data_IF_364526728197
#
_entry.id   IF_364526728197
#
_cell.length_a   1.000
_cell.length_b   1.000
_cell.length_c   1.000
_cell.angle_alpha   90.00
_cell.angle_beta   90.00
_cell.angle_gamma   90.00
#
_symmetry.space_group_name_H-M   'P 1'
#
loop_
_entity.id
_entity.type
_entity.pdbx_description
1 polymer ?
#
# COMPACT_ATOMS: atom_id res chain seq x y z
N UNK A 1 24.11 -12.53 22.59
CA UNK A 1 24.15 -12.75 21.30
C UNK A 1 25.02 -10.95 21.25
N UNK A 2 25.81 -10.32 20.47
CA UNK A 2 26.32 -9.06 20.15
C UNK A 2 25.10 -8.10 20.15
N UNK A 3 25.19 -7.14 20.09
CA UNK A 3 24.24 -6.49 19.17
C UNK A 3 24.98 -5.79 17.97
N UNK A 4 24.33 -5.58 16.61
CA UNK A 4 24.87 -5.19 16.05
C UNK A 4 25.04 -3.68 15.87
N UNK A 5 25.85 -3.00 15.46
CA UNK A 5 26.24 -1.91 15.26
C UNK A 5 25.38 -1.22 14.45
N UNK A 6 24.74 -0.15 14.25
CA UNK A 6 23.05 0.51 13.39
C UNK A 6 23.85 1.21 12.31
N UNK A 7 23.54 1.03 11.39
CA UNK A 7 24.24 1.83 10.29
C UNK A 7 23.32 3.37 10.87
N UNK A 8 23.92 4.37 10.17
CA UNK A 8 24.18 6.20 9.79
C UNK A 8 22.15 6.24 9.66
N UNK A 9 21.42 5.40 8.95
CA UNK A 9 20.32 5.75 8.33
C UNK A 9 19.14 5.17 9.62
N UNK A 10 20.16 4.39 10.36
CA UNK A 10 19.12 3.68 11.02
C UNK A 10 18.78 4.72 12.15
N UNK A 11 20.29 5.40 12.68
CA UNK A 11 20.27 6.57 14.14
C UNK A 11 19.70 7.55 13.76
N UNK A 12 19.43 8.24 12.18
CA UNK A 12 19.19 9.23 12.28
C UNK A 12 17.90 9.45 11.94
N UNK A 13 16.88 8.08 11.60
CA UNK A 13 15.63 8.15 11.77
C UNK A 13 15.24 7.73 12.60
N UNK A 14 15.76 6.85 13.85
CA UNK A 14 15.31 6.95 15.35
C UNK A 14 15.62 8.33 15.74
N UNK A 15 16.37 9.46 15.80
CA UNK A 15 16.41 10.70 16.19
C UNK A 15 15.32 11.39 15.59
N UNK A 16 15.30 11.24 14.48
CA UNK A 16 14.13 11.91 14.27
C UNK A 16 12.65 11.62 14.73
N UNK A 17 12.45 10.69 14.81
CA UNK A 17 11.03 10.01 15.44
C UNK A 17 11.02 10.87 17.32
N UNK A 18 12.28 10.42 17.48
CA UNK A 18 12.06 10.78 18.87
C UNK A 18 12.09 11.98 19.32
N UNK A 19 13.06 13.18 18.51
CA UNK A 19 12.66 14.75 18.20
C UNK A 19 11.37 14.77 17.87
N UNK A 20 10.11 14.50 16.71
CA UNK A 20 8.81 14.81 16.55
C UNK A 20 8.03 14.88 17.53
N UNK A 21 6.84 16.30 17.33
CA UNK A 21 6.46 16.08 17.99
C UNK A 21 5.41 15.79 17.89
N UNK A 22 4.85 14.64 16.60
CA UNK A 22 4.01 14.15 15.69
C UNK A 22 4.55 12.24 16.38
N UNK A 23 2.72 12.23 16.67
CA UNK A 23 3.50 10.57 16.93
C UNK A 23 3.86 9.72 15.53
N UNK A 24 4.34 8.84 16.17
CA UNK A 24 4.80 7.85 14.75
C UNK A 24 3.54 6.91 14.26
N UNK A 25 2.97 6.17 14.96
CA UNK A 25 1.54 5.87 14.68
C UNK A 25 0.65 5.40 15.83
N UNK A 26 -0.90 5.58 15.63
CA UNK A 26 -1.60 5.92 16.57
C UNK A 26 -2.78 4.52 16.43
N UNK A 27 -2.63 3.54 17.38
CA UNK A 27 -3.56 2.14 16.70
C UNK A 27 -4.81 2.94 17.25
N UNK A 28 -5.74 1.55 16.36
CA UNK A 28 -7.01 2.04 16.80
C UNK A 28 -7.24 1.27 17.93
N UNK A 29 -8.14 1.40 19.17
CA UNK A 29 -8.58 0.48 20.20
C UNK A 29 -9.41 -0.70 19.68
N UNK A 30 -8.79 -1.28 20.50
CA UNK A 30 -9.46 -3.10 19.91
C UNK A 30 -10.32 -3.26 20.84
N UNK A 31 -11.79 -4.23 20.67
CA UNK A 31 -12.44 -4.15 22.30
C UNK A 31 -11.38 -5.98 22.51
N UNK A 32 -11.99 -6.08 23.72
CA UNK A 32 -11.59 -7.75 23.82
C UNK A 32 -12.24 -8.55 23.32
N UNK A 33 -12.12 -9.95 23.01
CA UNK A 33 -13.21 -10.58 22.04
C UNK A 33 -12.22 -12.41 22.85
N UNK A 34 -13.12 -13.25 22.91
CA UNK A 34 -12.76 -14.44 23.31
C UNK A 34 -12.75 -15.56 21.87
N UNK A 35 -12.83 -14.54 20.37
CA UNK A 35 -12.62 -15.30 19.44
C UNK A 35 -11.36 -15.45 18.87
N UNK A 36 -10.78 -16.95 19.24
CA UNK A 36 -9.60 -17.17 18.72
C UNK A 36 -8.58 -16.73 17.22
N UNK A 37 -10.02 -16.91 16.11
CA UNK A 37 -9.34 -16.33 15.13
C UNK A 37 -9.25 -14.93 15.27
N UNK A 38 -9.86 -14.17 15.66
CA UNK A 38 -9.66 -12.55 16.02
C UNK A 38 -8.27 -12.51 17.44
N UNK A 39 -8.18 -13.33 18.07
CA UNK A 39 -7.19 -13.18 18.59
C UNK A 39 -5.74 -13.50 18.13
N UNK A 40 -5.81 -14.36 16.99
CA UNK A 40 -4.87 -14.64 16.21
C UNK A 40 -4.48 -13.72 15.24
N UNK A 41 -5.72 -13.04 14.82
CA UNK A 41 -5.02 -11.90 14.21
C UNK A 41 -4.42 -10.53 14.40
N UNK A 42 -4.96 -10.40 16.31
CA UNK A 42 -4.42 -9.48 17.03
C UNK A 42 -3.20 -9.33 17.60
N UNK A 43 -2.53 -10.65 17.71
CA UNK A 43 -1.49 -10.97 17.74
C UNK A 43 -0.32 -10.59 16.54
N UNK A 44 -0.80 -10.99 15.43
CA UNK A 44 0.06 -10.44 14.39
C UNK A 44 -0.09 -8.94 14.24
N UNK A 45 -1.20 -8.50 14.62
CA UNK A 45 -1.29 -6.64 14.54
C UNK A 45 -0.39 -6.13 15.58
N UNK A 46 0.32 -6.98 17.16
CA UNK A 46 1.01 -6.32 18.16
C UNK A 46 2.11 -6.63 17.27
N UNK A 47 2.52 -7.96 16.91
CA UNK A 47 4.23 -7.79 16.26
C UNK A 47 4.07 -6.61 15.08
N UNK A 48 3.18 -6.27 14.74
CA UNK A 48 3.62 -5.14 13.68
C UNK A 48 4.19 -4.01 14.56
N UNK A 49 2.74 -3.25 15.38
CA UNK A 49 3.48 -2.57 16.67
C UNK A 49 4.78 -3.09 17.10
N UNK A 50 5.28 -3.70 17.68
CA UNK A 50 6.64 -4.00 18.44
C UNK A 50 7.91 -3.95 17.09
N UNK A 51 7.10 -3.76 16.22
CA UNK A 51 8.43 -3.67 15.02
C UNK A 51 8.33 -2.23 14.42
N UNK A 52 7.22 -1.24 15.10
CA UNK A 52 7.72 0.11 14.54
C UNK A 52 8.43 0.96 15.93
N UNK A 53 8.86 1.98 15.96
CA UNK A 53 8.74 2.61 14.32
C UNK A 53 10.08 2.01 13.65
N UNK A 54 10.98 1.21 14.03
CA UNK A 54 11.97 0.92 13.36
C UNK A 54 12.30 -0.17 12.03
N UNK A 55 10.92 -0.65 11.60
CA UNK A 55 11.24 -1.74 10.78
C UNK A 55 9.64 -1.61 10.19
N UNK A 56 9.25 -0.26 9.57
CA UNK A 56 7.92 -0.55 9.12
C UNK A 56 8.32 -1.53 7.85
N UNK A 57 8.70 -2.08 7.66
CA UNK A 57 8.85 -3.00 6.50
C UNK A 57 8.24 -4.56 6.94
N UNK A 58 8.60 -4.61 8.03
CA UNK A 58 8.34 -6.00 8.88
C UNK A 58 7.04 -5.64 9.68
N UNK A 59 6.52 -4.36 9.85
CA UNK A 59 5.10 -4.01 10.48
C UNK A 59 4.18 -4.61 9.39
N UNK A 60 4.79 -3.79 8.24
CA UNK A 60 3.35 -4.38 6.83
C UNK A 60 3.60 -6.00 6.59
N UNK A 61 4.40 -6.36 6.79
CA UNK A 61 4.47 -7.89 6.32
C UNK A 61 3.88 -8.69 7.58
N UNK A 62 3.91 -7.89 8.86
CA UNK A 62 2.66 -8.66 9.98
C UNK A 62 1.35 -8.09 9.65
N UNK A 63 0.80 -7.26 9.50
CA UNK A 63 -0.38 -6.43 9.21
C UNK A 63 -0.69 -7.18 7.93
N UNK A 64 -0.13 -7.50 6.77
CA UNK A 64 -0.25 -8.43 5.66
C UNK A 64 -1.10 -9.58 5.81
N UNK A 65 -0.55 -10.37 6.72
CA UNK A 65 -1.03 -11.57 7.28
C UNK A 65 -2.44 -11.63 7.86
N UNK A 66 -2.90 -10.83 8.64
CA UNK A 66 -3.95 -10.31 8.83
C UNK A 66 -4.97 -9.96 7.53
N UNK A 67 -4.72 -9.20 6.68
CA UNK A 67 -5.52 -8.40 6.05
C UNK A 67 -5.38 -9.44 4.63
N UNK A 68 -4.46 -10.59 4.49
CA UNK A 68 -4.81 -11.60 3.68
C UNK A 68 -5.82 -12.98 4.24
N UNK A 69 -5.65 -12.79 5.75
CA UNK A 69 -7.44 -13.83 6.43
C UNK A 69 -8.35 -13.02 6.58
N UNK A 70 -8.62 -11.49 6.41
CA UNK A 70 -9.35 -10.74 6.76
C UNK A 70 -10.30 -10.78 5.14
N UNK A 71 -9.59 -10.47 4.26
CA UNK A 71 -9.68 -10.38 2.64
C UNK A 71 -10.30 -12.18 2.00
N UNK A 72 -9.82 -13.14 2.82
CA UNK A 72 -9.93 -14.31 2.81
C UNK A 72 -11.39 -14.53 3.05
N UNK A 73 -11.72 -14.13 4.08
CA UNK A 73 -13.27 -14.37 4.88
C UNK A 73 -14.09 -13.32 4.30
N UNK A 74 -13.88 -12.34 3.64
CA UNK A 74 -14.18 -10.73 2.67
C UNK A 74 -14.61 -11.77 1.66
N UNK A 75 -14.49 -12.30 0.72
CA UNK A 75 -14.68 -12.47 -0.48
C UNK A 75 -15.56 -13.86 -1.24
N UNK A 76 -16.64 -13.76 -1.84
CA UNK A 76 -17.57 -14.63 -1.48
C UNK A 76 -17.04 -16.06 -2.85
N UNK A 77 -17.25 -16.97 -1.81
CA UNK A 77 -16.57 -18.23 -2.59
C UNK A 77 -17.17 -18.67 -4.07
N UNK A 78 -16.18 -19.04 -4.72
CA UNK A 78 -16.69 -19.13 -6.35
C UNK A 78 -16.58 -20.96 -6.00
N UNK A 79 -18.24 -20.99 -6.26
CA UNK A 79 -18.73 -22.55 -6.40
C UNK A 79 -17.52 -23.86 -5.93
N UNK A 80 -17.49 -23.44 -4.58
CA UNK A 80 -16.91 -24.34 -3.61
C UNK A 80 -15.43 -24.41 -4.17
N UNK A 81 -14.85 -23.89 -4.61
CA UNK A 81 -13.12 -22.97 -4.47
C UNK A 81 -12.69 -21.92 -3.54
N UNK A 82 -11.59 -22.19 -2.81
CA UNK A 82 -10.85 -21.09 -2.24
C UNK A 82 -10.51 -20.39 -2.95
N UNK A 83 -10.96 -18.93 -3.24
CA UNK A 83 -10.28 -17.94 -4.11
C UNK A 83 -8.59 -17.95 -3.35
N UNK A 84 -8.29 -17.25 -4.83
CA UNK A 84 -6.66 -16.70 -4.19
C UNK A 84 -6.63 -15.21 -3.75
N UNK A 85 -5.46 -14.46 -3.11
CA UNK A 85 -5.60 -13.60 -2.37
C UNK A 85 -5.43 -12.43 -3.70
N UNK A 86 -5.14 -12.79 -4.72
CA UNK A 86 -5.36 -11.78 -6.13
C UNK A 86 -6.77 -11.85 -6.61
N UNK A 87 -7.58 -13.12 -6.46
CA UNK A 87 -8.88 -12.78 -6.51
C UNK A 87 -9.71 -12.27 -5.50
N UNK A 88 -9.33 -12.42 -4.75
CA UNK A 88 -10.24 -11.30 -2.91
C UNK A 88 -9.85 -10.00 -3.29
N UNK A 89 -8.54 -9.69 -3.59
CA UNK A 89 -7.92 -8.02 -4.09
C UNK A 89 -8.72 -7.46 -4.90
N UNK A 90 -8.98 -8.28 -6.01
CA UNK A 90 -9.93 -8.04 -7.30
C UNK A 90 -10.99 -7.94 -6.76
N UNK A 91 -11.81 -8.70 -6.41
CA UNK A 91 -12.98 -8.34 -5.56
C UNK A 91 -13.51 -6.99 -4.35
N UNK A 92 -12.02 -6.87 -3.68
CA UNK A 92 -11.77 -5.48 -3.02
C UNK A 92 -12.36 -4.42 -3.79
N UNK A 93 -11.28 -4.50 -4.77
CA UNK A 93 -11.28 -3.38 -5.32
C UNK A 93 -12.69 -2.92 -6.22
N UNK A 94 -13.83 -3.30 -6.56
CA UNK A 94 -14.59 -3.40 -7.36
C UNK A 94 -15.81 -3.12 -6.05
N UNK A 95 -15.75 -3.26 -4.67
CA UNK A 95 -16.60 -3.27 -3.48
C UNK A 95 -16.94 -2.07 -3.15
N UNK A 96 -17.98 -1.35 -3.60
CA UNK A 96 -18.54 -0.11 -2.95
C UNK A 96 -18.44 0.44 -1.46
N UNK A 97 -18.31 -0.85 -0.73
CA UNK A 97 -17.73 -0.45 0.63
C UNK A 97 -16.61 -0.01 0.88
N UNK A 98 -15.61 -0.34 -0.46
CA UNK A 98 -14.01 0.09 0.05
C UNK A 98 -14.45 1.33 -0.70
N UNK A 99 -15.13 1.93 -1.44
CA UNK A 99 -15.56 3.30 -2.47
C UNK A 99 -15.44 4.26 -1.73
N UNK A 100 -15.21 4.37 0.07
CA UNK A 100 -14.98 5.58 1.08
C UNK A 100 -14.12 5.77 1.04
N UNK A 101 -14.67 7.24 1.99
CA UNK A 101 -13.99 8.15 2.42
C UNK A 101 -12.04 7.80 3.05
N UNK A 102 -11.85 6.46 3.38
CA UNK A 102 -10.90 5.80 4.16
C UNK A 102 -10.11 6.01 2.72
N UNK A 103 -10.55 4.81 1.53
CA UNK A 103 -9.93 4.75 0.41
C UNK A 103 -9.36 6.10 -0.02
N UNK A 104 -10.35 7.64 -0.47
CA UNK A 104 -9.91 8.41 -1.25
C UNK A 104 -8.97 9.46 -0.42
N UNK A 105 -8.66 9.24 1.22
CA UNK A 105 -7.61 9.64 2.06
C UNK A 105 -6.29 9.10 1.74
N UNK A 106 -6.47 7.50 1.83
CA UNK A 106 -5.06 7.24 1.09
C UNK A 106 -4.86 7.16 0.14
N UNK A 107 -5.62 6.98 -1.10
CA UNK A 107 -5.18 7.32 -2.35
C UNK A 107 -4.71 8.93 -2.61
N UNK A 108 -5.56 9.63 -1.72
CA UNK A 108 -5.00 11.23 -1.62
C UNK A 108 -3.75 11.72 -1.51
N UNK A 109 -2.88 10.88 -0.66
CA UNK A 109 -1.79 10.82 0.39
C UNK A 109 -0.62 9.98 0.52
N UNK A 110 -0.83 9.87 -0.95
CA UNK A 110 0.32 8.56 -1.58
C UNK A 110 1.81 9.71 -1.58
N UNK A 111 2.86 9.02 -1.15
CA UNK A 111 4.14 9.26 -0.85
C UNK A 111 4.65 9.61 -2.21
N UNK A 112 5.52 9.98 -2.69
CA UNK A 112 6.95 9.62 -3.90
C UNK A 112 6.97 9.28 -3.99
N UNK A 113 7.67 8.69 -2.70
CA UNK A 113 8.54 7.00 -3.34
C UNK A 113 7.82 5.78 -3.87
N UNK A 114 6.51 5.74 -3.17
CA UNK A 114 5.67 4.96 -3.50
C UNK A 114 5.19 5.01 -4.72
N UNK A 115 4.97 6.42 -5.26
CA UNK A 115 4.56 6.44 -6.26
C UNK A 115 5.87 6.57 -8.16
N UNK A 116 7.08 6.11 -7.56
CA UNK A 116 8.06 5.72 -7.66
C UNK A 116 7.93 4.40 -8.19
N UNK A 117 8.06 3.95 -7.03
CA UNK A 117 7.87 2.25 -6.80
C UNK A 117 7.19 1.48 -7.96
N UNK A 118 5.64 2.32 -7.79
CA UNK A 118 4.46 1.80 -8.65
C UNK A 118 5.04 2.28 -10.53
N UNK A 119 5.85 3.23 -10.84
CA UNK A 119 6.00 3.93 -12.30
C UNK A 119 7.35 2.65 -12.32
N UNK A 120 8.32 2.62 -11.98
CA UNK A 120 9.23 1.32 -11.87
C UNK A 120 8.74 -0.20 -12.08
N UNK A 121 7.76 -0.42 -11.32
CA UNK A 121 7.21 -1.58 -11.36
C UNK A 121 5.80 -1.81 -12.69
N UNK A 122 5.43 -0.50 -13.11
CA UNK A 122 4.08 -0.49 -14.31
C UNK A 122 4.28 -0.23 -15.52
N UNK A 123 5.40 0.45 -15.67
CA UNK A 123 6.16 1.11 -16.69
C UNK A 123 7.12 1.04 -17.13
N UNK A 124 8.26 0.84 -16.73
CA UNK A 124 9.47 0.58 -17.00
C UNK A 124 9.88 -0.70 -18.13
N UNK A 125 10.53 -0.78 -18.76
CA UNK A 125 10.86 -1.47 -19.98
C UNK A 125 11.87 -2.52 -19.55
N UNK A 126 12.56 -2.12 -18.69
CA UNK A 126 13.73 -3.15 -17.78
C UNK A 126 13.19 -3.69 -16.77
N UNK A 127 11.55 -3.93 -16.65
CA UNK A 127 11.31 -4.92 -15.79
C UNK A 127 12.51 -6.07 -15.17
N UNK A 128 12.84 -5.75 -13.35
CA UNK A 128 12.84 -7.06 -12.97
C UNK A 128 11.99 -8.13 -12.80
N UNK A 129 12.31 -9.11 -13.36
CA UNK A 129 11.55 -10.48 -13.46
C UNK A 129 9.94 -10.39 -12.40
N UNK A 130 9.93 -9.68 -11.49
CA UNK A 130 9.02 -9.39 -10.78
C UNK A 130 7.89 -8.86 -11.01
N UNK A 131 8.20 -7.65 -12.44
CA UNK A 131 7.78 -6.47 -12.72
C UNK A 131 6.23 -6.95 -13.85
N UNK A 132 6.96 -7.86 -14.55
CA UNK A 132 6.04 -8.70 -15.68
C UNK A 132 4.52 -9.39 -14.87
N UNK A 133 4.99 -9.45 -13.46
CA UNK A 133 4.14 -10.29 -12.37
C UNK A 133 3.44 -9.11 -11.74
N UNK A 134 3.83 -7.40 -12.00
CA UNK A 134 2.53 -6.49 -11.32
C UNK A 134 1.46 -6.05 -12.66
N UNK A 135 2.22 -6.08 -13.49
CA UNK A 135 0.92 -6.18 -14.44
C UNK A 135 -0.34 -7.05 -14.58
N UNK A 136 0.52 -8.03 -14.60
CA UNK A 136 -0.50 -9.63 -14.37
C UNK A 136 -1.25 -9.30 -13.11
N UNK A 137 -0.93 -9.14 -11.93
CA UNK A 137 -1.54 -8.81 -10.60
C UNK A 137 -2.95 -7.78 -11.25
N UNK A 138 -2.57 -6.86 -11.71
CA UNK A 138 -3.92 -5.75 -12.60
C UNK A 138 -5.06 -6.46 -13.02
N UNK A 139 -4.02 -7.93 -13.96
CA UNK A 139 -5.14 -8.22 -14.97
C UNK A 139 -5.97 -9.44 -13.81
N UNK A 140 -5.20 -10.18 -13.01
CA UNK A 140 -5.76 -11.33 -12.19
C UNK A 140 -7.16 -10.38 -10.78
N UNK A 141 -8.42 -10.30 -11.80
CA UNK A 141 -9.10 -9.88 -10.60
C UNK A 141 -10.32 -9.80 -11.29
N UNK A 142 -11.95 -10.45 -10.77
CA UNK A 142 -12.97 -10.04 -11.51
C UNK A 142 -12.86 -11.79 -12.26
N UNK A 143 -14.14 -12.51 -12.10
CA UNK A 143 -14.02 -13.85 -12.82
C UNK A 143 -14.58 -13.95 -14.37
N UNK A 144 -13.90 -12.48 -14.94
CA UNK A 144 -13.91 -12.31 -16.23
C UNK A 144 -12.66 -12.18 -16.71
N UNK A 145 -12.04 -13.31 -17.29
CA UNK A 145 -10.59 -13.20 -18.38
C UNK A 145 -9.67 -12.87 -17.36
N UNK A 146 -7.95 -13.51 -17.84
CA UNK A 146 -6.91 -12.35 -17.58
C UNK A 146 -6.58 -10.96 -18.40
N UNK A 147 -7.93 -9.90 -18.31
CA UNK A 147 -7.71 -8.62 -18.94
C UNK A 147 -7.73 -7.43 -17.29
N UNK A 148 -6.65 -6.77 -18.42
CA UNK A 148 -6.84 -5.41 -17.37
C UNK A 148 -8.03 -4.31 -17.51
N UNK A 149 -8.14 -3.71 -16.68
CA UNK A 149 -9.37 -3.04 -16.99
C UNK A 149 -9.26 -1.67 -18.25
N UNK A 150 -10.24 -1.28 -18.91
CA UNK A 150 -9.81 -0.92 -20.46
C UNK A 150 -9.28 0.70 -19.91
N UNK A 151 -9.48 1.24 -18.80
CA UNK A 151 -9.18 2.97 -18.05
C UNK A 151 -7.48 2.50 -17.44
N UNK A 152 -7.35 1.50 -17.05
CA UNK A 152 -6.17 1.32 -16.47
C UNK A 152 -4.90 1.14 -17.12
N UNK A 153 -5.73 -0.17 -18.58
CA UNK A 153 -4.59 -0.13 -19.85
C UNK A 153 -4.66 0.81 -20.49
N UNK A 154 -5.52 1.85 -20.81
CA UNK A 154 -5.35 3.01 -21.63
C UNK A 154 -4.23 4.05 -21.15
N UNK A 155 -4.63 4.34 -19.23
CA UNK A 155 -3.30 5.26 -18.58
C UNK A 155 -2.02 4.89 -18.51
N UNK A 156 -1.99 3.50 -18.56
CA UNK A 156 -0.36 2.71 -18.57
C UNK A 156 0.27 2.67 -20.01
N UNK A 157 -0.64 2.32 -20.91
CA UNK A 157 -0.06 2.70 -22.39
C UNK A 157 -0.11 3.93 -22.56
N UNK A 158 -0.27 5.13 -22.19
CA UNK A 158 -0.01 6.70 -22.41
C UNK A 158 1.01 6.96 -21.86
N UNK A 159 1.22 6.87 -20.25
CA UNK A 159 2.25 6.56 -19.55
C UNK A 159 3.46 6.51 -20.07
N UNK A 160 3.23 4.77 -20.59
CA UNK A 160 4.78 4.29 -21.11
C UNK A 160 5.19 5.37 -22.41
N UNK A 161 3.78 5.43 -23.62
CA UNK A 161 4.43 6.34 -24.55
C UNK A 161 5.46 7.75 -24.45
N UNK A 162 4.92 8.26 -23.13
CA UNK A 162 5.59 9.38 -22.50
C UNK A 162 6.65 9.71 -21.87
N UNK A 163 6.76 8.16 -20.85
CA UNK A 163 7.98 7.94 -19.76
C UNK A 163 8.96 7.22 -20.92
N UNK A 164 9.28 6.61 -21.72
CA UNK A 164 9.77 5.57 -22.38
C UNK A 164 11.49 5.21 -21.58
N UNK A 165 11.83 6.62 -21.96
CA UNK A 165 13.03 6.61 -21.64
C UNK A 165 13.46 6.79 -19.70
N UNK A 166 14.52 6.32 -19.58
CA UNK A 166 15.39 4.98 -18.51
C UNK A 166 16.07 6.28 -17.84
N UNK A 167 15.99 7.66 -17.78
CA UNK A 167 16.67 8.55 -17.28
C UNK A 167 16.05 9.02 -15.41
N UNK A 168 16.72 9.50 -14.80
CA UNK A 168 16.51 9.75 -13.49
C UNK A 168 14.99 10.61 -13.14
N UNK A 169 15.45 11.88 -14.45
CA UNK A 169 14.15 13.21 -14.11
C UNK A 169 12.61 12.11 -14.86
N UNK A 170 12.72 11.34 -16.13
CA UNK A 170 12.03 10.87 -16.74
C UNK A 170 10.94 10.35 -15.44
N UNK A 171 12.16 9.15 -14.54
CA UNK A 171 11.35 8.54 -13.55
C UNK A 171 10.48 9.24 -12.83
N UNK A 172 10.95 10.28 -12.14
CA UNK A 172 10.52 11.59 -11.41
C UNK A 172 9.26 12.30 -11.96
N UNK A 173 8.96 13.16 -13.08
CA UNK A 173 7.78 13.20 -13.88
C UNK A 173 6.81 12.26 -13.99
N UNK A 174 7.53 10.92 -14.19
CA UNK A 174 6.01 9.44 -14.37
C UNK A 174 5.52 9.50 -13.24
N UNK A 175 6.64 9.08 -12.02
CA UNK A 175 5.92 9.08 -10.72
C UNK A 175 5.01 10.45 -10.07
N UNK A 176 5.40 11.40 -10.57
CA UNK A 176 4.62 12.68 -10.34
C UNK A 176 3.16 12.46 -10.88
N UNK A 177 3.09 12.32 -12.12
CA UNK A 177 2.03 11.79 -13.18
C UNK A 177 1.10 10.69 -12.54
N UNK A 178 1.82 9.38 -12.03
CA UNK A 178 0.92 8.34 -11.03
C UNK A 178 0.59 8.85 -9.71
N UNK A 179 1.02 9.87 -9.54
CA UNK A 179 0.53 10.12 -8.38
C UNK A 179 -0.46 11.23 -8.37
N UNK A 180 -0.56 12.39 -9.61
CA UNK A 180 -1.80 12.82 -9.46
C UNK A 180 -2.91 12.15 -10.59
N UNK A 181 -2.82 10.75 -11.19
CA UNK A 181 -3.43 9.90 -11.57
C UNK A 181 -4.59 9.23 -10.23
N UNK A 182 -3.27 8.90 -9.63
CA UNK A 182 -4.41 7.72 -7.93
C UNK A 182 -4.75 9.62 -7.00
N UNK A 183 -4.70 10.26 -6.96
CA UNK A 183 -5.66 11.41 -6.54
C UNK A 183 -6.49 11.76 -7.29
N UNK A 184 -7.42 11.15 -8.34
CA UNK A 184 -8.44 11.65 -9.06
C UNK A 184 -8.09 12.57 -10.49
N UNK A 185 -7.26 13.25 -10.37
CA UNK A 185 -7.32 14.07 -11.34
C UNK A 185 -7.17 13.40 -12.11
N UNK A 186 -8.05 14.55 -13.32
CA UNK A 186 -8.07 13.96 -14.97
C UNK A 186 -6.76 14.68 -15.61
N UNK A 187 -6.21 13.88 -16.14
CA UNK A 187 -4.91 14.20 -16.45
C UNK A 187 -5.06 14.24 -18.57
N UNK A 188 -4.00 15.14 -19.06
CA UNK A 188 -3.67 15.23 -20.10
C UNK A 188 -2.49 15.03 -20.53
N UNK A 189 -2.34 14.16 -21.22
CA UNK A 189 -1.26 12.99 -21.58
C UNK A 189 -1.42 12.95 -23.45
N UNK A 190 -0.46 14.13 -23.43
CA UNK A 190 -0.09 14.26 -25.22
C UNK A 190 -1.54 14.12 -25.74
N UNK A 191 -2.52 15.35 -25.20
CA UNK A 191 -3.50 15.34 -26.36
C UNK A 191 -4.54 14.84 -25.57
N UNK A 192 -4.38 13.53 -24.97
CA UNK A 192 -5.43 12.93 -24.79
C UNK A 192 -5.96 12.45 -23.26
N UNK A 193 -7.19 12.99 -22.85
CA UNK A 193 -7.41 12.94 -21.45
C UNK A 193 -8.01 11.83 -21.03
N UNK A 194 -7.54 11.61 -19.78
CA UNK A 194 -7.64 10.09 -19.25
C UNK A 194 -7.83 10.55 -17.98
N UNK A 195 -8.84 10.09 -17.06
CA UNK A 195 -9.49 9.60 -15.88
C UNK A 195 -9.22 8.55 -15.15
N UNK A 196 -8.77 7.90 -14.08
CA UNK A 196 -9.23 6.92 -13.13
C UNK A 196 -10.27 7.11 -12.25
N UNK A 197 -11.54 6.21 -12.47
CA UNK A 197 -12.07 5.34 -11.39
C UNK A 197 -12.16 5.18 -10.27
N UNK A 198 -12.57 5.76 -8.93
CA UNK A 198 -12.25 5.26 -7.89
C UNK A 198 -11.91 3.76 -7.31
N UNK A 199 -13.09 2.91 -7.85
CA UNK A 199 -12.34 1.62 -8.08
C UNK A 199 -10.91 1.21 -9.06
N UNK A 200 -10.94 1.81 -10.30
CA UNK A 200 -9.62 1.55 -10.78
C UNK A 200 -7.85 2.19 -9.55
N UNK A 201 -8.67 3.07 -9.10
CA UNK A 201 -7.17 3.69 -8.07
C UNK A 201 -7.34 2.86 -7.37
N UNK A 202 -7.95 2.20 -6.53
CA UNK A 202 -8.31 0.74 -5.87
C UNK A 202 -7.70 0.11 -5.90
N UNK A 203 -7.82 -0.67 -7.34
CA UNK A 203 -7.18 -1.52 -7.81
C UNK A 203 -5.45 -1.46 -8.30
N UNK A 204 -5.31 -0.28 -8.14
CA UNK A 204 -3.65 -0.17 -8.54
C UNK A 204 -3.37 0.00 -7.24
N UNK A 205 -3.63 0.80 -5.94
CA UNK A 205 -3.32 0.26 -4.54
C UNK A 205 -3.17 -0.98 -3.93
N UNK A 206 -4.39 -1.97 -4.18
CA UNK A 206 -4.25 -2.95 -3.75
C UNK A 206 -3.57 -3.84 -4.22
N UNK A 207 -3.57 -4.51 -5.80
CA UNK A 207 -3.21 -5.23 -6.82
C UNK A 207 -1.92 -4.81 -7.17
N UNK A 208 -1.71 -3.30 -7.57
CA UNK A 208 -0.82 -2.61 -7.95
C UNK A 208 0.49 -2.29 -7.26
N UNK A 209 0.03 -2.33 -5.89
CA UNK A 209 1.12 -1.34 -5.22
C UNK A 209 1.18 -2.72 -3.77
N UNK A 210 0.54 -2.74 -3.11
CA UNK A 210 0.43 -3.60 -1.95
C UNK A 210 0.78 -5.26 -1.67
N UNK A 211 -0.01 -5.53 -2.95
CA UNK A 211 0.40 -6.88 -3.06
C UNK A 211 1.64 -7.09 -4.00
N UNK A 212 2.10 -6.11 -4.82
CA UNK A 212 3.50 -6.71 -5.53
C UNK A 212 4.35 -6.64 -4.37
N UNK A 213 4.24 -5.22 -3.53
CA UNK A 213 5.48 -4.80 -2.42
C UNK A 213 5.77 -6.18 -1.38
N UNK A 214 4.49 -6.83 -1.14
CA UNK A 214 4.71 -8.04 -0.46
C UNK A 214 4.72 -9.22 -1.08
N UNK A 215 4.55 -9.30 -2.47
CA UNK A 215 5.44 -10.69 -3.29
C UNK A 215 6.67 -10.66 -3.48
N UNK A 216 7.29 -9.61 -3.92
CA UNK A 216 8.96 -8.81 -4.16
C UNK A 216 9.37 -9.46 -2.50
N UNK A 217 8.91 -8.90 -1.46
CA UNK A 217 9.21 -9.27 -0.16
C UNK A 217 9.35 -10.37 0.03
N UNK A 218 8.45 -11.37 -0.30
CA UNK A 218 8.14 -12.47 -0.25
C UNK A 218 9.11 -14.00 -0.24
N UNK A 219 9.70 -13.15 -1.42
CA UNK A 219 10.38 -14.12 -2.54
C UNK A 219 11.91 -13.59 -2.91
N UNK A 220 12.24 -13.08 -1.68
CA UNK A 220 13.28 -12.01 -1.58
C UNK A 220 14.07 -10.99 -2.81
N UNK A 221 13.06 -10.75 -3.90
CA UNK A 221 13.32 -10.16 -4.67
C UNK A 221 13.40 -8.40 -4.20
N UNK A 222 13.10 -7.96 -3.04
CA UNK A 222 13.38 -6.65 -2.55
C UNK A 222 14.23 -6.80 -1.59
N UNK A 223 15.71 -5.71 -1.84
CA UNK A 223 16.59 -6.21 -0.40
C UNK A 223 15.90 -4.99 0.69
N UNK A 224 16.41 -5.61 1.89
CA UNK A 224 16.10 -5.12 3.23
C UNK A 224 16.50 -3.47 3.30
N UNK A 225 15.24 -2.50 3.04
CA UNK A 225 15.54 -0.81 2.56
C UNK A 225 16.31 -0.40 3.65
N UNK A 226 16.64 -0.84 4.45
CA UNK A 226 17.17 0.01 5.49
C UNK A 226 19.06 -0.43 5.58
N UNK A 227 19.09 -1.40 5.15
CA UNK A 227 20.60 -1.96 5.18
C UNK A 227 21.22 -1.32 3.71
N UNK A 228 20.88 -0.39 3.32
CA UNK A 228 21.56 -0.23 2.40
C UNK A 228 22.40 1.18 2.43
N UNK A 229 23.82 1.53 1.84
CA UNK A 229 24.45 3.00 2.13
C UNK A 229 23.84 4.02 1.43
N UNK A 230 23.03 3.50 0.44
CA UNK A 230 22.08 4.85 -0.37
C UNK A 230 20.80 5.09 0.30
N UNK A 231 20.45 4.01 1.50
CA UNK A 231 18.76 4.47 2.24
C UNK A 231 19.08 6.02 2.88
N UNK A 232 17.52 6.76 2.60
CA UNK A 232 17.69 7.85 3.27
C UNK A 232 16.27 7.86 4.23
N UNK A 233 16.77 8.82 5.05
CA UNK A 233 14.61 9.32 5.79
C UNK A 233 13.79 9.14 4.66
N UNK A 234 13.92 9.33 3.49
CA UNK A 234 12.88 9.10 2.14
C UNK A 234 12.57 7.57 2.42
N UNK A 235 13.38 7.19 2.36
CA UNK A 235 13.58 5.46 2.07
C UNK A 235 12.52 4.90 3.15
N UNK A 236 12.21 5.46 4.39
CA UNK A 236 11.01 4.99 5.45
C UNK A 236 9.56 4.85 4.89
N UNK A 237 9.45 6.19 3.99
CA UNK A 237 8.40 6.65 3.68
C UNK A 237 7.42 5.40 3.12
N UNK A 238 7.98 4.70 2.19
CA UNK A 238 7.09 3.59 1.54
C UNK A 238 6.80 2.11 2.45
N UNK A 239 7.78 1.70 3.21
CA UNK A 239 7.06 0.74 3.75
C UNK A 239 5.68 1.58 4.75
N UNK A 240 6.60 2.69 5.60
CA UNK A 240 5.18 2.93 6.08
C UNK A 240 4.14 3.20 5.86
N UNK A 241 3.88 3.67 4.65
CA UNK A 241 2.32 3.81 3.57
C UNK A 241 1.78 2.84 3.47
N UNK A 242 2.39 1.85 3.05
CA UNK A 242 2.28 0.27 3.01
C UNK A 242 1.41 -0.40 4.01
N UNK A 243 2.36 -0.07 5.48
CA UNK A 243 1.52 -0.29 6.52
C UNK A 243 0.29 -0.06 7.27
N UNK A 244 0.40 1.54 6.91
CA UNK A 244 -0.81 2.25 6.89
C UNK A 244 -1.94 2.27 5.96
N UNK A 245 -1.65 1.23 4.82
CA UNK A 245 -2.63 1.57 4.09
C UNK A 245 -3.22 0.02 4.69
N UNK A 246 -2.66 -1.23 4.96
CA UNK A 246 -2.62 -2.27 5.27
C UNK A 246 -3.44 -2.35 6.62
N UNK A 247 -3.22 -1.31 7.19
CA UNK A 247 -3.69 -1.40 8.81
C UNK A 247 -5.13 -0.82 8.29
N UNK A 248 -5.74 0.38 7.82
CA UNK A 248 -6.99 0.83 7.54
C UNK A 248 -7.55 -0.18 6.87
N UNK A 249 -7.21 -1.25 5.95
CA UNK A 249 -8.06 -1.89 4.90
C UNK A 249 -8.58 -3.22 5.98
N UNK A 250 -7.49 -3.33 6.73
CA UNK A 250 -8.06 -4.77 8.02
C UNK A 250 -9.30 -4.10 8.74
N UNK A 251 -9.04 -3.10 9.05
CA UNK A 251 -10.10 -2.15 10.00
C UNK A 251 -11.31 -1.91 9.49
N UNK A 252 -11.15 -1.72 8.22
CA UNK A 252 -12.14 -1.67 7.15
C UNK A 252 -13.03 -2.98 6.87
N UNK A 253 -12.14 -3.60 6.45
CA UNK A 253 -12.99 -5.02 6.38
C UNK A 253 -13.61 -5.40 7.76
N UNK A 254 -13.38 -5.44 8.84
CA UNK A 254 -13.86 -6.22 10.31
C UNK A 254 -15.11 -5.35 10.63
N UNK A 255 -15.02 -3.66 10.25
CA UNK A 255 -16.05 -3.01 10.46
C UNK A 255 -16.63 -3.10 10.07
N UNK A 256 -17.21 -3.58 8.05
CA UNK A 256 -17.78 -3.98 7.09
C UNK A 256 -18.27 -5.32 7.15
N UNK A 257 -17.63 -6.02 8.07
CA UNK A 257 -18.00 -7.93 8.40
C UNK A 257 -18.64 -7.83 9.55
N UNK A 258 -18.85 -6.82 10.07
CA UNK A 258 -19.95 -6.83 11.08
C UNK A 258 -19.64 -7.59 12.65
N UNK A 259 -18.07 -7.72 12.70
CA UNK A 259 -17.63 -8.36 14.19
C UNK A 259 -17.88 -7.39 15.06
N UNK A 260 -18.23 -7.95 15.57
CA UNK A 260 -18.24 -7.46 17.41
C UNK A 260 -17.44 -6.89 18.14
N UNK A 261 -16.09 -7.28 17.57
CA UNK A 261 -14.59 -6.57 17.95
C UNK A 261 -14.11 -5.53 17.15
N UNK A 262 -15.12 -5.39 16.01
CA UNK A 262 -14.45 -4.16 15.03
C UNK A 262 -14.71 -2.88 15.40
N UNK A 263 -13.71 -2.11 14.91
CA UNK A 263 -14.28 -0.38 14.96
C UNK A 263 -15.08 0.04 14.81
N UNK A 264 -15.77 1.39 14.98
CA UNK A 264 -16.87 2.03 13.89
C UNK A 264 -15.95 2.30 13.26
N UNK A 265 -16.84 2.58 11.47
CA UNK A 265 -16.16 2.57 10.38
C UNK A 265 -15.66 4.52 10.58
N UNK A 266 -16.43 5.48 11.64
CA UNK A 266 -16.11 6.43 11.38
C UNK A 266 -14.96 6.91 12.07
N UNK A 267 -14.44 5.71 13.03
CA UNK A 267 -13.06 5.62 14.03
C UNK A 267 -12.48 5.30 12.82
N UNK A 268 -12.34 4.58 12.42
CA UNK A 268 -11.55 3.86 11.21
C UNK A 268 -11.32 5.25 10.16
N UNK A 269 -12.08 5.53 9.42
CA UNK A 269 -12.08 6.86 8.63
C UNK A 269 -11.02 7.82 9.61
N UNK A 270 -11.49 8.68 10.98
CA UNK A 270 -10.53 9.05 11.49
C UNK A 270 -9.17 9.31 11.74
N UNK A 271 -8.62 7.76 12.30
CA UNK A 271 -7.89 7.11 12.60
C UNK A 271 -6.78 7.47 11.13
N UNK A 272 -7.34 6.82 9.89
CA UNK A 272 -6.53 7.00 9.03
C UNK A 272 -6.25 8.50 8.93
N UNK A 273 -7.10 9.22 8.90
CA UNK A 273 -6.73 10.52 8.59
C UNK A 273 -5.71 11.12 9.40
N UNK A 274 -5.66 10.85 10.35
CA UNK A 274 -4.68 11.34 11.89
C UNK A 274 -3.69 10.49 11.77
N UNK A 275 -3.70 9.22 11.00
CA UNK A 275 -2.01 8.62 11.00
C UNK A 275 -1.22 9.38 10.07
N UNK A 276 -2.19 9.19 8.57
CA UNK A 276 -1.97 10.01 7.74
C UNK A 276 -1.17 11.39 7.70
N UNK A 277 -1.96 12.50 8.18
CA UNK A 277 -1.80 13.56 9.05
C UNK A 277 0.12 13.51 9.58
N UNK A 278 -0.14 12.71 11.12
CA UNK A 278 1.12 11.89 11.55
C UNK A 278 2.60 11.89 10.71
N UNK A 279 2.19 10.97 9.61
CA UNK A 279 3.23 10.59 8.91
C UNK A 279 3.67 12.01 8.05
N UNK A 280 3.11 12.95 7.49
CA UNK A 280 2.82 13.76 7.10
C UNK A 280 3.69 14.66 7.75
N UNK A 281 3.56 15.22 8.75
CA UNK A 281 4.45 16.05 9.75
C UNK A 281 6.08 14.95 10.25
N UNK A 282 6.09 13.67 10.42
CA UNK A 282 7.05 12.83 10.77
C UNK A 282 8.24 13.21 9.44
N UNK A 283 7.55 13.06 8.50
CA UNK A 283 8.40 13.24 6.83
C UNK A 283 9.22 14.34 6.33
N UNK A 284 7.58 15.19 6.74
CA UNK A 284 7.61 16.85 6.19
C UNK A 284 7.92 16.45 4.79
N UNK A 285 9.24 17.31 4.01
CA UNK A 285 9.18 16.88 2.49
C UNK A 285 9.40 15.99 1.78
N UNK A 286 10.01 14.69 2.73
CA UNK A 286 10.16 13.42 2.41
C UNK A 286 8.85 12.28 1.68
N UNK A 287 7.84 12.99 2.45
CA UNK A 287 6.86 12.19 1.96
C UNK A 287 5.94 12.64 0.46
N UNK A 288 5.97 13.77 0.01
CA UNK A 288 5.41 14.32 -1.30
C UNK A 288 6.50 14.82 -2.42
N UNK A 289 7.57 14.94 -1.84
CA UNK A 289 8.53 15.07 -2.33
C UNK A 289 9.03 16.95 -2.22
#
# INVERSE_FOLDING_TARGET
>A
MQERDRLLIEEQFAERVARAESRFFVPLPLAFSDDPWYNTQVSFLLEALDALPRRPDIAFDSVWKVLEKSADAWAPARAGRRLTITDALGHLSADPRLSGPVAEALLGDVPSQTCGYLFKRLISRNPPASSERAVKRLMNGYGAGDALPAEIKAFLALVEKKYAASDTDTARRGAALIRRALTGETLDIEGTRVALSLPARIRILLCGLLYTARNERYHGESFSPFYSSAASIKTYTHPHYLFLVAYALVHLLWGHGGHAYAPALDAVEENTVVNLREARALYARHWTG
#
